data_IF_724829269198
#
_entry.id   IF_724829269198
#
_cell.length_a   1.000
_cell.length_b   1.000
_cell.length_c   1.000
_cell.angle_alpha   90.00
_cell.angle_beta   90.00
_cell.angle_gamma   90.00
#
_symmetry.space_group_name_H-M   'P 1'
#
loop_
_entity.id
_entity.type
_entity.pdbx_description
1 polymer ?
#
# COMPACT_ATOMS: atom_id res chain seq x y z
N UNK A 1 32.92 5.33 3.94
CA UNK A 1 31.97 6.20 3.91
C UNK A 1 30.40 5.65 4.16
N UNK A 2 29.69 5.50 5.63
CA UNK A 2 29.12 4.24 5.56
C UNK A 2 27.96 5.57 5.17
N UNK A 3 26.51 4.80 4.29
CA UNK A 3 25.67 5.53 4.14
C UNK A 3 24.39 5.62 5.28
N UNK A 4 24.55 6.77 5.69
CA UNK A 4 23.79 6.96 6.84
C UNK A 4 21.93 7.14 6.13
N UNK A 5 21.13 6.01 6.38
CA UNK A 5 19.88 6.60 5.65
C UNK A 5 19.40 7.49 6.19
N UNK A 6 19.19 8.46 5.00
CA UNK A 6 18.14 9.40 5.04
C UNK A 6 16.51 8.91 5.68
N UNK A 7 16.50 8.72 6.69
CA UNK A 7 15.40 8.50 8.06
C UNK A 7 14.83 9.83 7.62
N UNK A 8 14.03 10.71 6.48
CA UNK A 8 13.06 11.69 6.77
C UNK A 8 12.55 11.43 7.77
N UNK A 9 11.96 12.10 8.62
CA UNK A 9 11.33 12.20 10.11
C UNK A 9 9.83 12.41 9.15
N UNK A 10 9.37 11.21 9.10
CA UNK A 10 7.40 11.14 8.44
C UNK A 10 7.36 11.57 9.71
N UNK A 11 6.39 12.78 9.25
CA UNK A 11 5.05 12.87 10.11
C UNK A 11 4.18 12.32 10.64
N UNK A 12 3.86 11.76 11.79
CA UNK A 12 2.82 11.48 11.89
C UNK A 12 1.09 11.93 11.34
N UNK A 13 0.52 10.56 10.34
CA UNK A 13 -0.45 11.35 10.46
C UNK A 13 -1.59 11.63 11.80
N UNK A 14 -1.99 12.76 11.25
CA UNK A 14 -3.67 13.50 12.39
C UNK A 14 -4.38 12.62 12.42
N UNK A 15 -5.19 12.42 13.25
CA UNK A 15 -6.09 11.49 13.78
C UNK A 15 -6.46 11.51 15.20
N UNK A 16 -7.87 11.54 15.14
CA UNK A 16 -8.38 11.89 16.31
C UNK A 16 -9.63 11.15 16.59
N UNK A 17 -10.64 10.68 18.07
CA UNK A 17 -11.83 10.57 18.07
C UNK A 17 -13.09 11.15 17.01
N UNK A 18 -13.65 10.99 16.30
CA UNK A 18 -14.64 12.19 16.19
C UNK A 18 -15.61 11.95 17.07
N UNK A 19 -16.06 13.34 17.64
CA UNK A 19 -17.27 14.08 18.44
C UNK A 19 -18.81 14.41 17.89
N UNK A 20 -19.39 13.58 17.51
CA UNK A 20 -20.47 13.73 17.01
C UNK A 20 -21.48 14.89 17.59
N UNK A 21 -21.27 15.65 18.86
CA UNK A 21 -22.11 16.34 19.54
C UNK A 21 -20.78 17.37 19.41
N UNK A 22 -19.81 17.89 18.90
CA UNK A 22 -19.03 18.46 18.41
C UNK A 22 -19.64 19.94 18.91
N UNK A 23 -18.86 21.37 19.59
CA UNK A 23 -19.31 22.35 19.61
C UNK A 23 -19.08 23.11 18.27
N UNK A 24 -18.19 22.74 17.63
CA UNK A 24 -17.70 23.30 16.29
C UNK A 24 -18.98 23.37 15.20
N UNK A 25 -19.78 22.25 15.38
CA UNK A 25 -21.37 21.86 14.65
C UNK A 25 -22.23 21.83 15.79
N UNK A 26 -22.95 22.90 16.21
CA UNK A 26 -23.84 23.02 16.95
C UNK A 26 -25.22 22.32 16.38
N UNK A 27 -25.48 22.29 15.65
CA UNK A 27 -26.66 21.29 14.69
C UNK A 27 -26.28 19.85 14.32
N UNK A 28 -24.80 19.51 14.21
CA UNK A 28 -24.72 17.97 13.89
C UNK A 28 -25.05 17.31 12.38
N UNK A 29 -24.72 18.75 11.56
CA UNK A 29 -24.92 18.43 10.42
C UNK A 29 -23.74 18.74 9.12
N UNK A 30 -22.70 19.42 9.98
CA UNK A 30 -21.24 19.45 8.83
C UNK A 30 -20.11 18.70 9.15
N UNK A 31 -20.21 17.34 8.14
CA UNK A 31 -19.40 16.43 8.81
C UNK A 31 -18.25 16.82 7.79
N UNK A 32 -17.75 18.40 7.15
CA UNK A 32 -16.95 18.79 6.89
C UNK A 32 -15.79 19.71 7.76
N UNK A 33 -16.23 19.68 9.17
CA UNK A 33 -15.88 20.46 10.16
C UNK A 33 -14.82 19.41 11.04
N UNK A 34 -13.69 19.65 11.99
CA UNK A 34 -12.75 18.86 12.74
C UNK A 34 -13.83 17.85 13.46
N UNK A 35 -15.00 18.33 14.04
CA UNK A 35 -15.90 16.93 14.68
C UNK A 35 -14.46 17.04 16.51
N UNK A 36 -13.36 17.59 17.18
CA UNK A 36 -12.89 17.59 18.16
C UNK A 36 -13.71 17.51 19.18
N UNK A 37 -12.87 16.62 20.38
CA UNK A 37 -13.33 16.64 21.47
C UNK A 37 -12.98 17.73 22.36
N UNK A 38 -13.21 18.43 23.39
CA UNK A 38 -12.87 18.97 24.39
C UNK A 38 -12.74 18.19 25.75
N UNK A 39 -11.50 18.13 26.37
CA UNK A 39 -10.09 18.07 25.59
C UNK A 39 -10.39 17.42 24.14
N UNK A 40 -9.50 17.43 23.54
CA UNK A 40 -9.44 16.43 22.48
C UNK A 40 -8.68 14.92 22.32
N UNK A 41 -9.16 14.31 21.94
CA UNK A 41 -9.19 12.44 21.61
C UNK A 41 -7.89 12.38 20.78
N UNK A 42 -6.65 12.70 20.98
CA UNK A 42 -5.84 12.23 19.84
C UNK A 42 -5.22 10.52 19.30
N UNK A 43 -5.22 10.30 18.26
CA UNK A 43 -5.42 8.67 18.01
C UNK A 43 -3.87 8.41 17.01
N UNK A 44 -3.04 7.80 17.88
CA UNK A 44 -1.29 7.45 17.85
C UNK A 44 -1.34 7.09 16.17
N UNK A 45 -0.60 6.93 15.38
CA UNK A 45 -0.94 6.12 14.13
C UNK A 45 -0.46 4.79 13.97
N UNK A 46 -0.11 4.33 15.41
CA UNK A 46 0.07 3.02 15.52
C UNK A 46 -1.10 1.81 15.94
N UNK A 47 -1.95 2.96 16.26
CA UNK A 47 -3.50 2.47 16.74
C UNK A 47 -4.06 1.91 15.21
N UNK A 48 -4.05 3.02 14.35
CA UNK A 48 -4.43 3.13 12.89
C UNK A 48 -3.84 1.43 12.35
N UNK A 49 -2.82 1.65 12.42
CA UNK A 49 -1.90 0.24 11.83
C UNK A 49 -2.59 -1.15 12.83
N UNK A 50 -2.66 -0.73 14.07
CA UNK A 50 -3.60 -2.17 14.13
C UNK A 50 -4.76 -2.55 13.61
N UNK A 51 -5.43 -1.38 13.09
CA UNK A 51 -6.70 -1.53 12.45
C UNK A 51 -6.25 -1.47 11.20
N UNK A 52 -5.38 -2.31 10.91
CA UNK A 52 -4.63 -2.64 9.58
C UNK A 52 -4.92 -1.44 8.25
N UNK A 53 -4.51 -0.11 9.16
CA UNK A 53 -4.43 1.25 7.87
C UNK A 53 -3.09 1.55 7.89
N UNK A 54 -2.65 1.19 6.57
CA UNK A 54 -1.30 2.13 6.40
C UNK A 54 -1.23 3.22 5.81
N UNK A 55 -0.16 3.86 6.10
CA UNK A 55 -0.03 5.31 5.81
C UNK A 55 1.38 5.52 5.79
N UNK A 56 1.41 6.52 5.03
CA UNK A 56 2.88 7.28 4.14
C UNK A 56 2.66 8.30 4.27
N UNK A 57 3.28 9.14 4.61
CA UNK A 57 3.14 10.91 4.79
C UNK A 57 4.05 11.56 3.64
N UNK A 58 4.29 12.93 3.41
CA UNK A 58 5.13 13.50 3.04
C UNK A 58 5.76 13.24 1.92
N UNK A 59 5.09 12.37 1.19
CA UNK A 59 5.28 12.02 0.02
C UNK A 59 5.40 13.14 -1.21
N UNK A 60 6.17 13.05 -2.20
CA UNK A 60 6.46 14.31 -3.23
C UNK A 60 5.30 13.91 -4.32
N UNK A 61 4.78 15.21 -4.58
CA UNK A 61 3.69 14.32 -5.11
C UNK A 61 3.55 15.19 -6.42
N UNK A 62 4.27 16.70 -6.48
CA UNK A 62 4.66 16.79 -8.05
C UNK A 62 5.73 15.65 -9.18
N UNK A 63 5.22 15.01 -9.97
CA UNK A 63 5.36 14.29 -10.82
C UNK A 63 5.17 13.31 -9.61
N UNK A 64 4.79 12.54 -9.10
CA UNK A 64 3.92 11.17 -8.19
C UNK A 64 4.59 9.77 -8.90
N UNK A 65 4.65 10.07 -10.28
CA UNK A 65 4.96 9.03 -10.86
C UNK A 65 6.45 8.42 -10.74
N UNK A 66 7.29 9.50 -10.14
CA UNK A 66 8.78 9.09 -9.66
C UNK A 66 8.82 8.81 -8.36
N UNK A 67 7.96 8.87 -7.71
CA UNK A 67 8.28 9.10 -6.44
C UNK A 67 8.47 7.22 -5.86
N UNK A 68 9.52 7.14 -5.63
CA UNK A 68 10.17 5.93 -5.22
C UNK A 68 9.31 5.27 -3.72
N UNK A 69 8.96 5.81 -3.09
CA UNK A 69 8.13 4.89 -2.20
C UNK A 69 6.52 4.70 -2.55
N UNK A 70 6.00 5.68 -3.44
CA UNK A 70 4.99 5.32 -4.32
C UNK A 70 4.64 3.68 -5.32
N UNK A 71 5.47 4.42 -5.91
CA UNK A 71 6.32 3.02 -6.77
C UNK A 71 6.48 1.33 -6.06
N UNK A 72 6.89 1.89 -5.06
CA UNK A 72 7.50 0.14 -4.37
C UNK A 72 6.10 -0.27 -3.56
N UNK A 73 5.17 0.50 -3.16
CA UNK A 73 3.79 0.44 -2.39
C UNK A 73 3.19 0.04 -4.29
N UNK A 74 2.88 0.57 -4.58
CA UNK A 74 2.42 -0.20 -6.21
C UNK A 74 2.85 -1.58 -6.54
N UNK A 75 4.07 -1.95 -6.60
CA UNK A 75 4.74 -3.26 -6.67
C UNK A 75 4.24 -4.32 -5.98
N UNK A 76 4.87 -3.51 -4.66
CA UNK A 76 4.57 -4.60 -3.55
C UNK A 76 3.09 -5.37 -3.78
N UNK A 77 2.21 -4.60 -3.58
CA UNK A 77 0.40 -4.68 -3.35
C UNK A 77 -0.17 -4.96 -4.49
N UNK A 78 0.92 -4.81 -5.74
CA UNK A 78 0.02 -5.13 -7.04
C UNK A 78 -0.54 -4.37 -7.69
N UNK A 79 -1.01 -2.91 -7.48
CA UNK A 79 -1.72 -2.00 -8.01
C UNK A 79 -1.37 -1.73 -9.16
N UNK A 80 -2.15 -2.10 -10.52
CA UNK A 80 -2.22 -1.77 -11.58
C UNK A 80 -3.05 -1.57 -12.50
N UNK A 81 -3.86 -0.70 -12.08
CA UNK A 81 -4.54 0.08 -12.16
C UNK A 81 -4.64 1.49 -11.45
N UNK A 82 -4.94 2.78 -12.29
CA UNK A 82 -4.36 4.12 -11.36
C UNK A 82 -5.69 5.01 -12.05
N UNK A 83 -6.09 5.72 -11.45
CA UNK A 83 -6.94 6.86 -11.46
C UNK A 83 -6.80 7.97 -10.93
N UNK A 84 -6.51 9.36 -11.58
CA UNK A 84 -6.72 10.93 -11.45
C UNK A 84 -8.25 11.46 -10.70
N UNK A 85 -8.83 11.70 -9.46
CA UNK A 85 -10.14 12.31 -9.00
C UNK A 85 -9.72 13.47 -8.59
N UNK A 86 -10.84 14.40 -9.07
CA UNK A 86 -11.17 15.43 -8.36
C UNK A 86 -12.51 15.79 -7.38
N UNK A 87 -12.26 15.49 -6.12
CA UNK A 87 -13.80 15.94 -5.32
C UNK A 87 -13.54 17.47 -5.02
N UNK A 88 -14.53 18.55 -5.89
CA UNK A 88 -14.72 19.75 -5.55
C UNK A 88 -15.86 20.03 -6.21
N UNK A 89 -16.51 21.24 -5.60
CA UNK A 89 -17.55 21.93 -6.77
C UNK A 89 -17.21 21.94 -7.87
N UNK A 90 -18.05 22.10 -9.01
CA UNK A 90 -17.84 22.05 -10.67
C UNK A 90 -16.87 21.28 -11.08
N UNK A 91 -16.19 20.50 -10.43
CA UNK A 91 -15.44 19.32 -10.83
C UNK A 91 -15.62 17.96 -10.72
N UNK A 92 -16.30 17.73 -9.83
CA UNK A 92 -17.41 16.50 -9.79
C UNK A 92 -18.56 16.09 -10.18
N UNK A 93 -19.06 15.64 -11.03
CA UNK A 93 -20.31 15.32 -11.59
C UNK A 93 -20.91 15.06 -10.45
N UNK A 94 -22.55 15.93 -10.09
CA UNK A 94 -23.26 15.13 -9.27
C UNK A 94 -22.83 15.81 -7.72
N UNK A 95 -21.59 16.29 -7.64
CA UNK A 95 -21.18 16.82 -6.62
C UNK A 95 -21.77 16.75 -5.20
N UNK A 96 -22.67 17.22 -4.85
CA UNK A 96 -23.52 17.23 -3.66
C UNK A 96 -23.94 15.59 -3.21
N UNK A 97 -24.58 15.07 -4.19
CA UNK A 97 -25.08 13.61 -4.04
C UNK A 97 -23.63 12.94 -3.59
N UNK A 98 -22.91 12.75 -4.48
CA UNK A 98 -21.57 11.70 -4.55
C UNK A 98 -20.91 12.21 -3.11
N UNK A 99 -20.84 13.41 -2.89
CA UNK A 99 -20.42 14.07 -1.01
C UNK A 99 -21.18 13.31 -0.05
N UNK A 100 -22.39 13.14 -0.50
CA UNK A 100 -23.40 12.23 0.82
C UNK A 100 -23.07 11.16 0.26
N UNK A 101 -22.89 9.72 -0.60
CA UNK A 101 -22.57 8.99 -0.63
C UNK A 101 -21.20 8.74 -0.03
N UNK A 102 -20.26 9.65 -0.32
CA UNK A 102 -19.29 9.19 0.37
C UNK A 102 -19.15 9.14 1.48
N UNK A 103 -20.13 9.77 2.20
CA UNK A 103 -20.30 10.26 3.49
C UNK A 103 -21.01 9.31 4.57
N UNK A 104 -21.48 8.58 3.71
CA UNK A 104 -22.64 7.26 4.23
C UNK A 104 -21.90 6.24 4.67
N UNK A 105 -22.16 5.42 5.57
CA UNK A 105 -20.68 4.24 6.53
C UNK A 105 -21.12 3.24 5.47
N UNK A 106 -19.61 2.84 4.93
CA UNK A 106 -19.91 1.80 3.48
C UNK A 106 -18.37 1.08 4.01
N UNK A 107 -18.38 -0.33 2.84
CA UNK A 107 -17.15 -0.92 3.42
C UNK A 107 -17.13 -1.56 1.64
N UNK A 108 -15.63 -1.80 1.08
CA UNK A 108 -15.54 -2.52 -0.09
C UNK A 108 -14.61 -3.83 -0.09
N UNK A 109 -14.88 -4.66 -1.38
CA UNK A 109 -14.47 -5.92 -1.44
C UNK A 109 -12.75 -5.79 -1.53
N UNK A 110 -12.39 -5.07 -1.93
CA UNK A 110 -10.94 -4.53 -2.28
C UNK A 110 -10.33 -3.52 -1.09
N UNK A 111 -9.22 -3.10 -1.30
CA UNK A 111 -8.73 -1.69 -0.56
C UNK A 111 -8.71 -0.87 -1.33
N UNK A 112 -8.95 0.51 -0.37
CA UNK A 112 -9.12 1.50 -0.66
C UNK A 112 -7.63 2.14 -0.38
N UNK A 113 -7.50 2.56 -1.74
CA UNK A 113 -6.39 3.31 -1.67
C UNK A 113 -6.01 4.51 -2.21
N UNK A 114 -5.59 5.72 -1.31
CA UNK A 114 -5.31 6.91 -2.15
C UNK A 114 -4.15 7.73 -1.74
N UNK A 115 -3.65 8.23 -3.06
CA UNK A 115 -2.50 9.33 -2.89
C UNK A 115 -3.59 10.67 -3.06
N UNK A 116 -2.89 11.54 -2.24
CA UNK A 116 -3.39 12.97 -1.97
C UNK A 116 -2.75 13.70 -2.66
N UNK A 117 -2.54 14.52 -3.97
CA UNK A 117 -2.12 14.87 -4.54
C UNK A 117 -2.10 16.73 -4.30
N UNK A 118 -3.66 17.23 -3.90
CA UNK A 118 -3.89 18.58 -3.94
C UNK A 118 -4.94 18.56 -3.05
N UNK A 119 -5.40 19.51 -1.70
CA UNK A 119 -6.27 19.67 -1.12
C UNK A 119 -6.51 18.63 0.26
N UNK A 120 -7.39 18.50 0.95
CA UNK A 120 -7.74 17.58 2.11
C UNK A 120 -8.70 17.04 2.11
N UNK A 121 -9.01 16.44 3.21
CA UNK A 121 -10.50 15.67 3.31
C UNK A 121 -10.72 14.53 4.55
N UNK A 122 -11.21 13.91 5.46
CA UNK A 122 -11.27 13.39 6.30
C UNK A 122 -11.80 11.81 5.76
N UNK A 123 -11.15 10.82 6.17
CA UNK A 123 -11.05 9.23 6.30
C UNK A 123 -11.82 9.13 8.07
N UNK A 124 -12.52 8.49 7.90
CA UNK A 124 -13.65 8.29 9.07
C UNK A 124 -13.47 6.60 9.29
N UNK A 125 -12.78 5.95 10.00
CA UNK A 125 -12.90 4.44 10.55
C UNK A 125 -13.66 4.14 11.52
N UNK A 126 -13.76 3.13 11.85
CA UNK A 126 -14.29 2.16 13.04
C UNK A 126 -12.76 1.89 14.04
N UNK A 127 -13.06 2.19 15.13
CA UNK A 127 -11.91 1.18 16.09
C UNK A 127 -12.37 0.01 16.62
N UNK A 128 -12.10 -0.58 17.44
CA UNK A 128 -12.65 -2.02 17.86
C UNK A 128 -13.60 -2.56 18.44
N UNK A 129 -14.07 -1.06 18.98
CA UNK A 129 -15.28 -0.70 20.10
C UNK A 129 -16.20 -0.15 19.44
N UNK A 130 -15.71 0.26 18.13
CA UNK A 130 -17.10 0.81 17.13
C UNK A 130 -16.99 2.01 17.44
N UNK A 131 -16.35 2.78 17.77
CA UNK A 131 -16.20 4.25 17.67
C UNK A 131 -15.68 4.69 16.20
N UNK A 132 -15.94 6.10 16.43
CA UNK A 132 -15.46 7.11 14.90
C UNK A 132 -13.80 7.49 15.10
N UNK A 133 -13.26 6.82 14.59
CA UNK A 133 -11.77 7.85 14.40
C UNK A 133 -11.89 8.82 13.00
N UNK A 134 -11.76 10.03 13.36
CA UNK A 134 -11.56 10.47 11.77
C UNK A 134 -9.70 10.71 11.74
N UNK A 135 -9.71 10.59 10.80
CA UNK A 135 -7.66 10.93 9.45
C UNK A 135 -7.86 11.95 8.65
N UNK A 136 -7.46 13.03 9.27
CA UNK A 136 -6.84 13.97 8.10
C UNK A 136 -6.02 14.26 7.23
N UNK A 137 -6.54 13.41 6.00
CA UNK A 137 -5.90 13.61 4.65
C UNK A 137 -5.57 14.55 4.09
N UNK A 138 -4.01 14.53 3.76
CA UNK A 138 -3.79 15.96 2.92
C UNK A 138 -2.84 15.98 2.04
N UNK A 139 -2.13 16.71 1.03
CA UNK A 139 -1.37 16.44 -0.15
C UNK A 139 0.02 15.86 0.78
N UNK A 140 0.50 14.78 0.21
CA UNK A 140 1.70 14.00 0.22
C UNK A 140 1.00 12.27 1.40
N UNK A 141 -0.03 12.70 1.63
CA UNK A 141 -0.38 11.34 2.14
C UNK A 141 -0.76 10.35 1.42
N UNK A 142 -0.62 9.00 1.39
CA UNK A 142 -1.01 8.17 0.90
C UNK A 142 -1.23 6.99 2.06
N UNK A 143 -2.65 6.53 1.88
CA UNK A 143 -3.35 5.94 2.56
C UNK A 143 -4.04 4.45 2.25
N UNK A 144 -3.78 3.35 2.66
CA UNK A 144 -4.64 2.39 2.03
C UNK A 144 -5.70 1.85 3.63
N UNK A 145 -6.88 1.73 2.81
CA UNK A 145 -7.86 1.23 4.09
C UNK A 145 -7.83 -0.77 3.48
N UNK A 146 -8.00 -1.05 4.22
CA UNK A 146 -7.89 -2.94 4.57
C UNK A 146 -9.82 -3.32 3.46
N UNK A 147 -9.51 -4.16 3.06
CA UNK A 147 -11.08 -4.53 2.90
C UNK A 147 -11.46 -5.19 3.79
N UNK A 148 -13.02 -4.60 4.01
CA UNK A 148 -13.92 -4.98 5.04
C UNK A 148 -13.80 -4.12 6.29
N UNK A 149 -13.37 -3.48 6.12
CA UNK A 149 -13.18 -2.24 6.83
C UNK A 149 -14.67 -1.47 6.67
N UNK A 150 -14.91 -0.69 7.93
CA UNK A 150 -15.93 0.19 7.66
C UNK A 150 -15.26 1.56 7.69
N UNK A 151 -15.81 2.59 6.45
CA UNK A 151 -15.70 3.97 6.31
C UNK A 151 -16.13 4.97 5.72
N UNK A 152 -16.00 5.86 5.79
CA UNK A 152 -16.85 6.55 5.09
C UNK A 152 -15.66 7.98 4.74
N UNK A 153 -16.12 8.84 3.79
CA UNK A 153 -14.98 10.21 3.40
C UNK A 153 -15.54 11.27 3.55
N UNK A 154 -15.20 12.62 3.88
CA UNK A 154 -15.75 13.77 3.14
C UNK A 154 -14.26 14.86 2.60
N UNK A 155 -14.96 15.31 1.99
CA UNK A 155 -13.52 16.90 2.21
C UNK A 155 -13.81 17.69 3.62
N UNK A 156 -12.45 18.68 3.83
CA UNK A 156 -12.58 19.38 5.01
C UNK A 156 -13.44 20.64 4.34
N UNK A 157 -13.18 21.57 5.09
CA UNK A 157 -14.02 22.93 4.98
C UNK A 157 -13.70 23.35 3.76
N UNK A 158 -12.21 23.29 2.93
CA UNK A 158 -11.97 24.01 1.94
C UNK A 158 -12.65 23.42 0.49
N UNK A 159 -13.37 22.16 0.66
CA UNK A 159 -14.25 21.62 -0.12
C UNK A 159 -13.45 21.66 -1.04
N UNK A 160 -12.20 20.54 -1.23
CA UNK A 160 -11.58 20.70 -2.25
C UNK A 160 -10.48 19.71 -1.93
N UNK A 161 -10.35 18.57 -2.70
CA UNK A 161 -9.05 17.62 -2.80
C UNK A 161 -8.85 16.59 -4.11
N UNK A 162 -7.98 16.27 -4.34
CA UNK A 162 -7.34 15.96 -5.83
C UNK A 162 -6.04 14.12 -5.43
N UNK A 163 -7.09 13.46 -6.00
CA UNK A 163 -6.25 12.46 -5.23
C UNK A 163 -5.78 11.07 -6.26
N UNK A 164 -4.69 10.28 -6.59
CA UNK A 164 -4.90 9.67 -7.54
C UNK A 164 -5.39 8.11 -6.66
N UNK A 165 -6.33 7.66 -7.18
CA UNK A 165 -6.75 6.27 -7.03
C UNK A 165 -6.14 4.91 -7.51
N UNK A 166 -5.82 4.10 -6.68
CA UNK A 166 -4.87 2.71 -6.67
C UNK A 166 -6.10 1.71 -7.00
N UNK A 167 -5.85 0.48 -7.78
CA UNK A 167 -6.39 -0.43 -7.50
C UNK A 167 -5.46 -1.69 -8.31
N UNK A 168 -5.94 -3.09 -8.01
CA UNK A 168 -5.37 -4.16 -8.15
C UNK A 168 -5.55 -4.72 -9.84
N UNK A 169 -6.98 -4.17 -9.85
CA UNK A 169 -7.48 -4.47 -11.01
C UNK A 169 -8.33 -3.44 -11.64
N UNK A 170 -9.12 -3.43 -12.84
CA UNK A 170 -10.72 -2.14 -13.01
C UNK A 170 -11.55 -2.25 -11.70
N UNK A 171 -11.62 -1.64 -10.92
CA UNK A 171 -12.75 -1.17 -10.12
C UNK A 171 -14.23 -1.60 -10.29
N UNK A 172 -14.87 -2.43 -9.35
CA UNK A 172 -16.12 -2.09 -9.61
C UNK A 172 -17.02 -1.17 -8.97
N UNK A 173 -15.90 -0.36 -8.03
CA UNK A 173 -16.58 0.95 -7.81
C UNK A 173 -17.93 0.67 -6.56
N UNK A 174 -18.02 -0.55 -6.06
CA UNK A 174 -19.17 -1.08 -5.23
C UNK A 174 -19.09 -0.65 -3.80
N UNK A 175 -19.92 0.25 -3.42
CA UNK A 175 -19.73 0.55 -1.83
C UNK A 175 -20.86 -0.59 -0.93
N UNK A 176 -20.74 -1.10 -0.02
CA UNK A 176 -21.24 -1.57 0.62
C UNK A 176 -22.37 -0.74 1.75
N UNK A 177 -22.99 -0.16 1.89
CA UNK A 177 -23.37 0.66 3.57
C UNK A 177 -23.52 -0.72 3.99
N UNK A 178 -23.16 -0.41 5.48
CA UNK A 178 -23.46 -0.95 6.59
C UNK A 178 -24.84 -1.11 7.33
N UNK A 179 -25.88 -0.16 6.47
CA UNK A 179 -27.36 -0.03 6.83
C UNK A 179 -27.77 -1.37 6.55
N UNK A 180 -27.50 -2.03 5.27
CA UNK A 180 -27.97 -3.22 4.23
C UNK A 180 -27.43 -4.39 5.18
N UNK A 181 -28.61 -5.55 5.87
CA UNK A 181 -27.99 -6.52 6.64
C UNK A 181 -27.26 -7.72 5.65
N UNK A 182 -27.21 -8.12 4.61
CA UNK A 182 -26.20 -8.75 4.40
C UNK A 182 -25.01 -8.13 4.19
N UNK A 183 -24.00 -6.62 4.63
CA UNK A 183 -23.02 -6.59 4.92
C UNK A 183 -22.07 -7.34 5.23
N UNK A 184 -22.93 -7.00 6.73
CA UNK A 184 -22.36 -7.64 7.95
C UNK A 184 -21.52 -9.30 7.82
N UNK A 185 -22.69 -10.14 6.72
CA UNK A 185 -22.33 -11.54 7.01
C UNK A 185 -21.07 -11.97 5.04
N UNK A 186 -20.62 -10.35 4.51
CA UNK A 186 -19.94 -10.49 3.69
C UNK A 186 -18.86 -11.28 3.71
N UNK A 187 -17.66 -12.15 3.08
CA UNK A 187 -16.93 -13.12 3.32
C UNK A 187 -15.48 -12.20 4.03
N UNK A 188 -15.60 -11.19 2.92
CA UNK A 188 -14.49 -9.83 3.05
C UNK A 188 -14.36 -9.38 4.40
N UNK A 189 -15.76 -9.23 5.14
CA UNK A 189 -16.17 -8.19 6.24
C UNK A 189 -15.83 -9.26 7.91
N UNK A 190 -16.36 -10.62 7.19
CA UNK A 190 -16.18 -11.94 8.15
C UNK A 190 -14.86 -12.06 8.24
N UNK A 191 -13.91 -12.03 7.31
CA UNK A 191 -12.24 -12.45 7.18
C UNK A 191 -11.47 -10.52 8.19
N UNK A 192 -11.92 -9.49 7.51
CA UNK A 192 -11.53 -8.38 8.54
C UNK A 192 -11.97 -8.60 10.03
N UNK A 193 -13.03 -8.84 10.34
CA UNK A 193 -13.55 -9.13 11.78
C UNK A 193 -12.74 -9.82 12.62
N UNK A 194 -12.31 -11.38 11.95
CA UNK A 194 -11.53 -12.51 12.60
C UNK A 194 -10.26 -11.94 12.81
N UNK A 195 -9.77 -11.40 11.83
CA UNK A 195 -8.02 -11.09 11.44
C UNK A 195 -8.17 -10.09 12.10
N UNK A 196 -8.33 -8.99 12.22
CA UNK A 196 -8.03 -7.83 12.48
C UNK A 196 -8.56 -7.45 13.73
N UNK A 197 -9.95 -7.10 13.85
CA UNK A 197 -11.07 -6.91 14.94
C UNK A 197 -10.45 -7.93 16.48
N UNK A 198 -10.64 -8.87 15.83
CA UNK A 198 -10.37 -10.16 17.46
C UNK A 198 -9.60 -10.02 18.06
N UNK A 199 -8.15 -9.27 17.37
CA UNK A 199 -6.54 -8.84 18.15
C UNK A 199 -7.33 -8.07 19.04
N UNK A 200 -7.97 -7.00 18.59
CA UNK A 200 -8.58 -5.72 19.69
C UNK A 200 -8.97 -6.53 21.30
N UNK A 201 -10.30 -7.83 20.79
CA UNK A 201 -10.38 -8.18 21.89
C UNK A 201 -9.83 -9.26 22.76
N UNK A 202 -8.82 -10.04 22.14
CA UNK A 202 -7.63 -10.88 22.67
C UNK A 202 -6.50 -9.86 23.57
N UNK A 203 -6.32 -8.83 22.97
CA UNK A 203 -5.45 -7.79 23.62
C UNK A 203 -6.05 -7.36 25.08
N UNK A 204 -7.34 -6.88 25.21
CA UNK A 204 -7.99 -7.17 26.35
C UNK A 204 -8.07 -8.52 27.07
N UNK A 205 -8.27 -9.45 27.00
CA UNK A 205 -8.04 -10.68 27.83
C UNK A 205 -6.99 -11.19 27.60
N UNK A 206 -5.88 -11.62 29.07
CA UNK A 206 -4.81 -12.15 29.35
C UNK A 206 -3.53 -13.11 28.50
N UNK A 207 -2.34 -12.23 28.74
CA UNK A 207 -0.91 -12.30 28.24
C UNK A 207 -1.17 -14.34 27.62
N UNK A 208 -1.71 -15.39 27.66
CA UNK A 208 -1.94 -16.43 27.35
C UNK A 208 -2.23 -16.42 25.46
N UNK A 209 -3.22 -16.08 24.88
CA UNK A 209 -3.44 -15.68 24.07
C UNK A 209 -2.81 -14.37 22.86
N UNK A 210 -2.05 -13.67 23.98
CA UNK A 210 -0.73 -13.06 23.25
C UNK A 210 0.48 -13.67 22.51
N UNK A 211 1.07 -15.02 22.73
CA UNK A 211 2.00 -15.98 22.36
C UNK A 211 1.21 -16.31 21.18
N UNK A 212 0.07 -17.17 20.83
CA UNK A 212 -0.19 -17.12 19.35
C UNK A 212 -0.20 -16.67 18.55
N UNK A 213 -0.86 -15.17 19.03
CA UNK A 213 -0.71 -14.34 18.13
C UNK A 213 0.85 -13.42 17.59
N UNK A 214 1.76 -13.81 18.43
CA UNK A 214 3.21 -13.15 18.29
C UNK A 214 3.49 -14.63 17.22
N UNK A 215 3.25 -16.10 18.01
CA UNK A 215 3.46 -17.12 17.16
C UNK A 215 3.42 -16.91 15.18
N UNK A 216 1.73 -16.52 15.54
CA UNK A 216 1.22 -16.20 14.07
C UNK A 216 2.00 -14.79 13.06
N UNK A 217 2.25 -14.18 13.88
CA UNK A 217 2.41 -12.40 13.32
C UNK A 217 4.30 -12.59 13.17
N UNK A 218 5.17 -13.46 13.65
CA UNK A 218 6.37 -14.11 13.49
C UNK A 218 6.61 -15.51 11.83
N UNK A 219 5.59 -15.67 11.62
CA UNK A 219 5.16 -17.12 10.52
C UNK A 219 4.92 -16.11 9.68
N UNK A 220 4.04 -15.07 9.47
CA UNK A 220 4.21 -13.93 8.71
C UNK A 220 5.21 -12.72 7.80
N UNK A 221 6.05 -12.77 9.32
CA UNK A 221 7.11 -11.94 8.91
C UNK A 221 7.97 -12.48 8.27
N UNK A 222 7.97 -13.69 8.56
CA UNK A 222 9.16 -14.63 7.89
C UNK A 222 9.09 -15.16 6.38
N UNK A 223 7.34 -15.31 6.69
CA UNK A 223 6.86 -15.50 5.03
C UNK A 223 7.51 -13.94 4.32
N UNK A 224 7.16 -13.02 4.84
CA UNK A 224 7.50 -11.42 4.10
C UNK A 224 8.99 -11.49 3.82
N UNK A 225 10.02 -11.67 4.51
CA UNK A 225 11.15 -11.85 4.84
C UNK A 225 11.58 -12.15 3.33
N UNK A 226 11.03 -13.87 3.35
CA UNK A 226 11.45 -15.00 1.93
C UNK A 226 10.76 -14.33 1.08
N UNK A 227 9.69 -13.62 0.93
CA UNK A 227 9.47 -13.09 -0.27
C UNK A 227 10.34 -12.10 -0.73
N UNK A 228 10.90 -11.19 0.74
CA UNK A 228 11.57 -10.05 0.09
C UNK A 228 13.00 -10.30 -0.44
N UNK A 229 13.61 -11.86 -0.12
CA UNK A 229 14.79 -12.29 -0.23
C UNK A 229 14.76 -12.83 -1.61
N UNK A 230 13.41 -13.26 -2.20
CA UNK A 230 13.40 -13.75 -3.49
C UNK A 230 13.10 -13.02 -4.42
N UNK A 231 12.64 -11.69 -3.87
CA UNK A 231 12.67 -10.56 -4.96
C UNK A 231 13.25 -9.57 -4.93
N UNK A 232 14.41 -9.37 -3.78
CA UNK A 232 15.94 -9.35 -4.39
C UNK A 232 17.08 -9.90 -5.28
N UNK A 233 16.82 -11.26 -5.00
CA UNK A 233 17.60 -12.17 -5.95
C UNK A 233 17.22 -12.08 -7.12
N UNK A 234 15.75 -11.80 -7.43
CA UNK A 234 14.83 -11.54 -8.70
C UNK A 234 15.45 -10.54 -9.76
N UNK A 235 15.86 -9.64 -8.88
CA UNK A 235 16.14 -8.17 -9.18
C UNK A 235 17.33 -8.23 -9.72
N UNK A 236 18.30 -9.31 -8.96
CA UNK A 236 20.14 -9.37 -9.28
C UNK A 236 20.42 -10.27 -10.16
N UNK A 237 19.44 -11.11 -10.48
CA UNK A 237 19.28 -12.22 -11.48
C UNK A 237 19.24 -11.33 -13.19
N UNK A 238 18.16 -10.43 -13.01
CA UNK A 238 17.88 -9.22 -13.83
C UNK A 238 18.58 -8.37 -14.12
N UNK A 239 19.10 -7.72 -13.32
CA UNK A 239 20.69 -7.07 -13.72
C UNK A 239 21.49 -7.93 -14.20
N UNK A 240 22.43 -8.88 -13.34
CA UNK A 240 23.56 -9.79 -14.22
C UNK A 240 22.60 -10.25 -15.58
N UNK A 241 21.76 -10.40 -15.83
CA UNK A 241 21.80 -11.23 -17.14
C UNK A 241 21.48 -9.45 -18.42
N UNK A 242 21.47 -8.85 -17.79
CA UNK A 242 21.16 -7.26 -18.29
C UNK A 242 22.61 -7.17 -19.04
N UNK A 243 23.70 -7.25 -18.37
CA UNK A 243 24.77 -6.79 -18.34
C UNK A 243 25.90 -8.17 -18.91
N UNK A 244 25.35 -9.64 -18.53
CA UNK A 244 25.92 -10.60 -19.72
C UNK A 244 25.48 -10.20 -20.98
N UNK A 245 24.13 -9.62 -21.55
CA UNK A 245 23.53 -9.59 -23.06
C UNK A 245 24.24 -8.40 -23.43
N UNK A 246 24.65 -7.51 -22.31
CA UNK A 246 25.68 -6.35 -22.88
C UNK A 246 27.37 -6.78 -23.76
N UNK A 247 27.65 -7.46 -22.44
CA UNK A 247 29.17 -8.53 -22.97
C UNK A 247 28.97 -9.32 -24.37
N UNK A 248 27.66 -9.99 -24.50
CA UNK A 248 27.68 -11.01 -25.85
C UNK A 248 27.65 -10.22 -26.50
N UNK A 249 26.95 -9.17 -26.97
CA UNK A 249 26.72 -8.10 -27.86
C UNK A 249 27.74 -7.15 -28.09
N UNK A 250 29.42 -6.96 -26.98
CA UNK A 250 30.16 -6.45 -27.70
C UNK A 250 30.97 -7.87 -28.48
N UNK A 251 30.72 -8.71 -28.47
CA UNK A 251 31.24 -9.93 -29.05
C UNK A 251 31.27 -10.09 -30.46
N UNK A 252 30.17 -9.50 -30.66
CA UNK A 252 30.04 -8.94 -32.47
C UNK A 252 31.01 -7.91 -33.25
N UNK A 253 31.85 -6.88 -32.15
CA UNK A 253 32.50 -6.73 -32.67
C UNK A 253 34.12 -6.41 -32.62
N UNK A 254 34.36 -7.52 -31.62
CA UNK A 254 35.61 -7.75 -31.14
C UNK A 254 36.49 -8.47 -32.39
N UNK A 255 37.66 -7.87 -32.83
CA UNK A 255 38.71 -7.64 -34.11
C UNK A 255 40.06 -9.73 -33.30
N UNK A 256 39.76 -9.62 -31.56
CA UNK A 256 40.44 -9.98 -31.12
C UNK A 256 40.07 -12.18 -31.31
N UNK A 257 39.91 -12.89 -32.04
CA UNK A 257 39.50 -14.25 -31.69
C UNK A 257 40.07 -14.67 -30.17
N UNK A 258 40.69 -14.26 -29.47
CA UNK A 258 40.50 -14.61 -27.87
C UNK A 258 39.28 -13.93 -26.99
N UNK A 259 38.95 -13.05 -27.64
CA UNK A 259 38.39 -12.18 -26.58
C UNK A 259 36.81 -12.73 -27.27
N UNK A 260 36.95 -12.91 -28.85
CA UNK A 260 35.42 -13.36 -29.64
C UNK A 260 34.58 -14.32 -29.01
N UNK A 261 36.02 -15.70 -29.00
CA UNK A 261 35.60 -17.00 -28.48
C UNK A 261 35.07 -17.03 -26.90
N UNK A 262 35.67 -15.90 -25.97
CA UNK A 262 35.40 -16.07 -24.60
C UNK A 262 33.56 -15.34 -24.54
N UNK A 263 33.58 -13.77 -25.32
CA UNK A 263 32.28 -13.97 -25.34
C UNK A 263 31.16 -14.26 -26.08
N UNK A 264 31.51 -15.52 -26.96
CA UNK A 264 30.59 -16.60 -27.61
C UNK A 264 30.30 -17.58 -26.36
N UNK A 265 30.99 -17.88 -25.95
CA UNK A 265 30.74 -18.55 -24.32
C UNK A 265 29.71 -17.94 -23.32
N UNK A 266 30.01 -16.69 -23.16
CA UNK A 266 28.52 -15.85 -22.36
C UNK A 266 27.34 -16.15 -23.28
N UNK A 267 27.31 -16.24 -24.61
CA UNK A 267 25.99 -15.81 -25.59
C UNK A 267 25.36 -17.39 -25.72
N UNK A 268 26.31 -18.14 -25.35
CA UNK A 268 26.10 -19.32 -25.47
C UNK A 268 25.11 -19.81 -24.26
N UNK A 269 25.75 -19.39 -23.08
CA UNK A 269 25.11 -19.49 -21.20
C UNK A 269 23.64 -18.70 -21.28
N UNK A 270 23.80 -17.26 -21.97
CA UNK A 270 21.99 -16.99 -22.20
C UNK A 270 21.18 -17.69 -22.87
N UNK A 271 21.85 -18.61 -23.80
CA UNK A 271 20.45 -19.49 -24.88
C UNK A 271 20.42 -20.62 -23.44
N UNK A 272 21.12 -20.82 -23.31
CA UNK A 272 20.82 -21.99 -22.09
C UNK A 272 19.88 -21.83 -20.70
N UNK A 273 20.25 -20.80 -20.42
CA UNK A 273 19.59 -20.33 -19.30
C UNK A 273 18.90 -18.80 -19.48
N UNK A 274 17.63 -18.93 -19.95
CA UNK A 274 16.65 -17.21 -19.80
C UNK A 274 16.51 -17.39 -18.57
N UNK A 275 16.11 -16.07 -18.81
CA UNK A 275 15.61 -14.95 -17.71
C UNK A 275 14.34 -15.54 -17.11
N UNK A 276 14.38 -15.81 -15.43
CA UNK A 276 13.63 -16.34 -15.01
C UNK A 276 11.94 -15.34 -15.70
N UNK A 277 11.02 -16.70 -15.58
CA UNK A 277 9.41 -15.99 -16.32
C UNK A 277 8.52 -15.07 -14.68
N UNK A 278 7.91 -14.62 -14.90
CA UNK A 278 7.35 -13.73 -13.86
C UNK A 278 6.37 -15.12 -12.88
N UNK A 279 6.21 -16.10 -13.14
CA UNK A 279 5.59 -17.46 -12.76
C UNK A 279 6.65 -18.02 -12.06
N UNK A 280 8.27 -18.13 -12.36
CA UNK A 280 9.11 -18.62 -11.34
C UNK A 280 9.97 -17.75 -10.85
N UNK A 281 9.20 -16.87 -10.57
CA UNK A 281 9.94 -15.61 -9.54
C UNK A 281 9.29 -15.88 -8.27
N UNK A 282 9.46 -17.10 -7.89
CA UNK A 282 8.87 -18.19 -6.13
C UNK A 282 9.92 -18.72 -5.77
N UNK A 283 10.71 -18.95 -6.62
CA UNK A 283 11.31 -19.89 -6.49
C UNK A 283 13.04 -19.48 -6.33
N UNK A 284 13.61 -19.48 -4.88
CA UNK A 284 14.73 -19.08 -4.49
C UNK A 284 15.87 -19.71 -4.98
N UNK A 285 15.89 -21.46 -5.34
CA UNK A 285 16.93 -22.06 -5.21
C UNK A 285 16.98 -22.07 -6.88
N UNK A 286 16.42 -22.05 -7.62
CA UNK A 286 16.10 -21.42 -9.23
C UNK A 286 16.68 -20.64 -9.66
N UNK A 287 16.38 -19.39 -8.86
CA UNK A 287 16.89 -17.85 -9.24
C UNK A 287 18.37 -18.12 -9.08
N UNK A 288 19.04 -18.54 -7.57
CA UNK A 288 20.60 -18.72 -7.44
C UNK A 288 20.95 -19.67 -8.08
N UNK A 289 21.24 -20.63 -8.90
CA UNK A 289 21.30 -21.48 -9.46
C UNK A 289 21.58 -20.76 -10.42
N UNK A 290 20.74 -19.96 -11.51
CA UNK A 290 20.71 -19.32 -12.67
C UNK A 290 21.95 -18.32 -12.24
N UNK A 291 21.87 -17.10 -11.08
CA UNK A 291 22.72 -16.59 -11.01
C UNK A 291 24.03 -16.94 -11.15
N UNK A 292 24.44 -17.98 -10.53
CA UNK A 292 25.80 -18.84 -9.87
C UNK A 292 26.16 -19.00 -11.29
N UNK A 293 25.44 -19.91 -12.78
CA UNK A 293 25.68 -19.94 -14.27
C UNK A 293 25.87 -18.85 -14.90
N UNK A 294 24.98 -17.47 -14.43
CA UNK A 294 25.15 -16.43 -15.13
C UNK A 294 27.13 -15.79 -14.66
N UNK A 295 27.25 -16.20 -13.48
CA UNK A 295 28.31 -15.32 -12.61
C UNK A 295 29.40 -16.32 -12.89
N UNK A 296 29.07 -17.42 -13.20
CA UNK A 296 30.68 -18.01 -13.82
C UNK A 296 31.05 -18.49 -15.48
N UNK A 297 30.19 -17.99 -15.93
CA UNK A 297 30.21 -17.08 -17.49
C UNK A 297 30.83 -16.20 -17.90
N UNK A 298 30.58 -14.87 -17.06
CA UNK A 298 31.24 -13.40 -16.88
C UNK A 298 32.54 -13.62 -16.35
N UNK A 299 32.66 -14.75 -15.90
CA UNK A 299 34.08 -14.65 -14.99
C UNK A 299 35.13 -15.27 -15.93
N UNK A 300 34.94 -15.74 -16.92
CA UNK A 300 35.44 -16.49 -18.12
C UNK A 300 36.04 -15.45 -19.34
#
# INVERSE_FOLDING_TARGET
>A
MELVPLQAKNMPIEAWYYNPNSVEDPEEKDPTLPHHFNPDQQVPQEHLETLGVLVWTELQTKDYKKNQQFQQVKIERGYNYEEVVTVAPNRLANYEQKKREFFKEHLHEHEEIRLILEGSGYEDIRDFDGHWIRIHIRKGVLIVLPKGMYHRFTVDDTNYLKAVLLYQETPSRIQFDRSNAGTDIMEVREHYVTHVLSRGASLKGNSSDLSGMLEGLDDELEKFRANQEIVEATLDESNLYADALKVAQAAKSSADDDVATRLALVAQTLQAVPPAKAEDSNDKEAVDTRMTQLGHAMSL
#
